data_IF_871072159955
#
_entry.id   IF_871072159955
#
_cell.length_a   1.000
_cell.length_b   1.000
_cell.length_c   1.000
_cell.angle_alpha   90.00
_cell.angle_beta   90.00
_cell.angle_gamma   90.00
#
_symmetry.space_group_name_H-M   'P 1'
#
loop_
_entity.id
_entity.type
_entity.pdbx_description
1 polymer ?
#
# COMPACT_ATOMS: atom_id res chain seq x y z
N UNK A 1 -22.41 -4.49 25.92
CA UNK A 1 -21.17 -5.07 24.94
C UNK A 1 -20.80 -3.35 24.05
N UNK A 2 -19.51 -3.04 24.01
CA UNK A 2 -19.32 -2.21 23.26
C UNK A 2 -18.97 -2.72 21.70
N UNK A 3 -19.96 -1.84 20.79
CA UNK A 3 -19.50 -1.64 19.33
C UNK A 3 -18.60 -1.40 18.98
N UNK A 4 -16.95 -1.71 18.89
CA UNK A 4 -16.06 -1.43 18.45
C UNK A 4 -16.39 -0.92 16.54
N UNK A 5 -16.46 0.17 16.26
CA UNK A 5 -16.53 1.09 15.48
C UNK A 5 -15.37 0.49 14.44
N UNK A 6 -15.39 -0.11 13.22
CA UNK A 6 -14.15 -1.08 12.37
C UNK A 6 -13.11 0.50 12.25
N UNK A 7 -12.23 0.10 12.85
CA UNK A 7 -11.12 1.02 12.06
C UNK A 7 -11.02 2.08 10.45
N UNK A 8 -11.04 3.25 10.43
CA UNK A 8 -11.14 3.75 9.21
C UNK A 8 -9.49 3.77 8.66
N UNK A 9 -8.78 3.45 7.91
CA UNK A 9 -7.75 4.33 7.64
C UNK A 9 -7.79 5.02 6.41
N UNK A 10 -6.30 5.87 5.98
CA UNK A 10 -6.34 6.83 4.96
C UNK A 10 -5.31 5.65 3.88
N UNK A 11 -5.89 5.87 2.69
CA UNK A 11 -5.21 5.15 1.43
C UNK A 11 -3.85 6.21 1.32
N UNK A 12 -3.02 6.10 1.34
CA UNK A 12 -1.67 6.90 1.10
C UNK A 12 -1.35 7.65 -0.28
N UNK A 13 -2.52 6.64 -1.33
CA UNK A 13 -2.27 7.27 -2.64
C UNK A 13 -3.04 7.93 -2.97
N UNK A 14 -4.50 7.58 -2.75
CA UNK A 14 -6.10 8.44 -3.10
C UNK A 14 -6.11 9.47 -1.52
N UNK A 15 -5.90 9.01 -0.78
CA UNK A 15 -5.67 10.32 0.86
C UNK A 15 -7.40 9.91 0.92
N UNK A 16 -8.22 8.46 0.64
CA UNK A 16 -9.12 8.07 0.71
C UNK A 16 -9.47 7.44 2.42
N UNK A 17 -10.45 7.54 3.27
CA UNK A 17 -10.83 6.95 4.25
C UNK A 17 -11.65 5.90 4.56
N UNK A 18 -10.64 4.73 4.49
CA UNK A 18 -12.06 3.25 4.13
C UNK A 18 -11.74 2.36 5.37
N UNK A 19 -12.28 1.45 5.13
CA UNK A 19 -12.26 0.07 6.18
C UNK A 19 -10.48 -1.03 6.47
N UNK A 20 -10.13 -0.36 7.23
CA UNK A 20 -8.79 -1.52 7.18
C UNK A 20 -9.33 -2.95 6.86
N UNK A 21 -10.25 -3.23 6.57
CA UNK A 21 -10.13 -4.52 5.65
C UNK A 21 -10.13 -5.03 4.64
N UNK A 22 -10.63 -3.19 3.99
CA UNK A 22 -10.19 -3.38 2.59
C UNK A 22 -9.16 -2.63 2.12
N UNK A 23 -7.95 -2.63 2.84
CA UNK A 23 -6.50 -2.13 2.64
C UNK A 23 -5.81 -2.67 2.97
N UNK A 24 -4.69 -2.83 1.62
CA UNK A 24 -3.35 -3.96 1.82
C UNK A 24 -2.94 -3.08 2.76
N UNK A 25 -2.29 -3.53 3.65
CA UNK A 25 -1.16 -3.36 4.83
C UNK A 25 0.50 -3.83 4.08
N UNK A 26 1.47 -2.52 4.42
CA UNK A 26 2.75 -2.40 3.32
C UNK A 26 3.56 -2.02 4.38
N UNK A 27 4.79 -2.10 4.27
CA UNK A 27 5.61 -1.36 4.80
C UNK A 27 7.40 -1.27 4.04
N UNK A 28 8.03 -0.02 4.13
CA UNK A 28 9.56 -0.69 3.70
C UNK A 28 10.01 -1.06 4.83
N UNK A 29 10.86 -1.92 4.50
CA UNK A 29 12.13 -2.38 5.23
C UNK A 29 13.17 -1.77 5.51
N UNK A 30 13.96 -1.92 6.66
CA UNK A 30 15.30 -1.60 6.51
C UNK A 30 16.07 -1.54 5.71
N UNK A 31 16.13 -2.10 4.18
CA UNK A 31 16.40 -2.31 3.24
C UNK A 31 15.72 -1.33 1.86
N UNK A 32 14.65 -0.36 2.50
CA UNK A 32 14.14 -0.11 1.79
C UNK A 32 13.18 -0.37 0.96
N UNK A 33 12.91 -1.48 1.25
CA UNK A 33 11.76 -2.46 -0.12
C UNK A 33 10.45 -2.36 0.51
N UNK A 34 9.77 -2.62 -0.35
CA UNK A 34 8.44 -2.78 0.08
C UNK A 34 8.05 -4.13 0.71
N UNK A 35 7.58 -4.79 1.55
CA UNK A 35 6.71 -5.98 2.09
C UNK A 35 5.61 -5.96 2.18
N UNK A 36 5.10 -6.56 2.77
CA UNK A 36 3.71 -6.84 3.66
C UNK A 36 4.37 -6.49 5.23
N UNK A 37 3.39 -6.18 6.04
CA UNK A 37 2.95 -5.49 7.05
C UNK A 37 3.86 -6.50 7.79
N UNK A 38 5.07 -6.61 8.89
CA UNK A 38 5.67 -7.56 9.66
C UNK A 38 5.29 -7.47 11.52
N UNK A 39 4.14 -6.86 11.38
CA UNK A 39 3.95 -6.69 12.69
C UNK A 39 4.72 -5.81 13.55
N UNK A 40 5.61 -5.06 13.11
CA UNK A 40 6.54 -3.97 13.32
C UNK A 40 6.93 -2.97 12.73
N UNK A 41 7.15 -1.64 13.13
CA UNK A 41 7.69 -0.22 12.32
C UNK A 41 6.57 0.32 11.81
N UNK A 42 7.39 1.24 11.12
CA UNK A 42 6.06 2.04 9.96
C UNK A 42 5.57 1.57 9.16
N UNK A 43 4.50 1.14 9.11
CA UNK A 43 3.38 0.75 7.76
C UNK A 43 2.30 1.92 7.58
N UNK A 44 1.53 1.81 6.49
CA UNK A 44 0.87 2.50 5.43
C UNK A 44 -0.11 1.30 4.87
N UNK A 45 -0.97 1.91 4.48
CA UNK A 45 -2.15 1.25 3.52
C UNK A 45 -2.74 1.63 2.42
N UNK A 46 -2.84 0.92 1.14
CA UNK A 46 -3.10 1.10 -0.09
C UNK A 46 -4.53 0.60 -0.05
N UNK A 47 -5.44 1.25 -1.20
CA UNK A 47 -6.90 0.72 -1.11
C UNK A 47 -6.61 -0.25 -2.30
N UNK A 48 -7.27 -1.18 -2.96
CA UNK A 48 -7.58 -1.88 -3.99
C UNK A 48 -7.73 -1.10 -5.08
N UNK A 49 -8.77 -0.49 -4.75
CA UNK A 49 -8.76 0.79 -6.61
C UNK A 49 -7.04 1.26 -6.68
N UNK A 50 -6.70 1.74 -5.99
CA UNK A 50 -5.72 2.38 -6.50
C UNK A 50 -4.25 1.14 -6.82
N UNK A 51 -4.60 0.10 -6.40
CA UNK A 51 -3.62 -1.26 -6.89
C UNK A 51 -3.71 -1.47 -8.46
N UNK A 52 -5.56 -1.81 -8.48
CA UNK A 52 -5.54 -2.26 -10.04
C UNK A 52 -5.72 -1.27 -10.91
N UNK A 53 -5.88 0.20 -10.40
CA UNK A 53 -5.72 1.07 -11.83
C UNK A 53 -4.18 1.29 -11.54
N UNK A 54 -3.02 0.85 -10.58
CA UNK A 54 -1.90 1.22 -11.48
C UNK A 54 -1.45 0.22 -12.35
N UNK A 55 -2.22 -1.17 -12.31
CA UNK A 55 -2.04 -2.44 -13.00
C UNK A 55 -2.67 -2.25 -14.65
N UNK A 56 -3.91 -1.68 -14.05
CA UNK A 56 -4.53 -1.11 -15.50
C UNK A 56 -4.12 0.20 -16.24
N UNK A 57 -4.39 1.19 -15.77
CA UNK A 57 -4.14 2.26 -16.32
C UNK A 57 -2.44 2.75 -16.04
N UNK A 58 -1.87 3.49 -17.16
CA UNK A 58 -0.90 4.12 -17.11
C UNK A 58 -0.29 5.25 -16.00
N UNK A 59 -1.29 6.04 -16.11
CA UNK A 59 -1.34 7.48 -15.52
C UNK A 59 -1.50 7.48 -14.21
N UNK A 60 -1.98 6.64 -13.37
CA UNK A 60 -2.56 5.73 -12.43
C UNK A 60 -1.11 5.15 -11.08
N UNK A 61 -0.25 4.06 -12.19
CA UNK A 61 0.80 4.11 -12.31
C UNK A 61 1.94 4.94 -11.62
N UNK A 62 1.64 5.83 -12.25
CA UNK A 62 3.30 6.86 -12.08
C UNK A 62 2.68 7.74 -10.93
N UNK A 63 1.61 7.90 -10.43
CA UNK A 63 1.25 8.48 -8.74
C UNK A 63 1.35 7.34 -7.64
N UNK A 64 0.69 5.98 -7.86
CA UNK A 64 1.42 5.17 -7.07
C UNK A 64 2.63 5.36 -6.62
N UNK A 65 3.82 5.29 -7.63
CA UNK A 65 5.35 4.95 -7.99
C UNK A 65 6.01 6.30 -7.37
N UNK A 66 5.33 7.61 -7.02
CA UNK A 66 5.64 8.61 -6.33
C UNK A 66 5.35 8.62 -4.91
N UNK A 67 4.46 8.16 -4.92
CA UNK A 67 3.29 8.16 -3.44
C UNK A 67 4.75 7.13 -3.04
N UNK A 68 5.03 5.52 -3.23
CA UNK A 68 5.99 4.88 -2.40
C UNK A 68 7.37 5.60 -2.53
N UNK A 69 7.45 6.34 -3.49
CA UNK A 69 9.37 7.44 -3.38
C UNK A 69 9.16 7.82 -2.18
N UNK A 70 7.95 8.66 -2.16
CA UNK A 70 7.66 9.42 -0.95
C UNK A 70 8.20 8.71 0.47
N UNK A 71 7.28 7.85 0.82
CA UNK A 71 6.96 6.73 1.80
C UNK A 71 8.27 6.02 2.28
N UNK A 72 8.64 5.17 1.22
CA UNK A 72 9.67 4.75 1.36
C UNK A 72 11.48 5.53 1.58
N UNK A 73 11.48 6.50 0.99
CA UNK A 73 12.23 7.43 1.47
C UNK A 73 13.09 6.90 -0.30
N UNK A 74 13.32 6.59 -1.04
CA UNK A 74 14.25 5.73 -1.79
C UNK A 74 13.60 5.38 -3.33
N UNK A 75 14.17 5.70 -4.23
CA UNK A 75 13.89 4.94 -5.60
C UNK A 75 14.26 3.39 -5.70
N UNK A 76 13.44 2.61 -6.36
CA UNK A 76 13.18 1.39 -6.59
C UNK A 76 12.39 0.78 -6.92
N UNK A 77 12.22 -0.59 -7.54
CA UNK A 77 11.30 -0.95 -8.75
C UNK A 77 9.86 -1.48 -7.78
N UNK A 78 8.97 -0.66 -7.03
CA UNK A 78 8.16 -0.75 -6.34
C UNK A 78 6.66 -1.51 -6.43
N UNK A 79 6.67 -1.20 -8.43
CA UNK A 79 5.52 -1.40 -8.40
C UNK A 79 5.71 -3.16 -8.75
N UNK A 80 6.84 -3.46 -9.01
CA UNK A 80 7.50 -5.00 -9.19
C UNK A 80 7.31 -5.46 -8.04
N UNK A 81 7.55 -5.07 -6.96
CA UNK A 81 7.70 -5.47 -5.64
C UNK A 81 5.98 -5.93 -5.23
N UNK A 82 5.35 -4.74 -5.78
CA UNK A 82 4.01 -5.06 -5.13
C UNK A 82 3.19 -6.08 -6.12
N UNK A 83 3.33 -5.97 -7.44
CA UNK A 83 3.05 -7.55 -8.05
C UNK A 83 3.50 -8.66 -7.46
N UNK A 84 4.98 -8.85 -6.95
CA UNK A 84 5.11 -9.95 -6.43
C UNK A 84 4.02 -10.29 -5.52
N UNK A 85 4.50 -9.43 -4.60
CA UNK A 85 3.66 -8.99 -2.94
C UNK A 85 1.99 -9.97 -3.60
N UNK A 86 1.60 -9.31 -4.32
CA UNK A 86 0.31 -9.91 -4.92
C UNK A 86 0.19 -11.46 -5.42
N UNK A 87 0.92 -11.67 -6.09
CA UNK A 87 1.04 -12.91 -6.24
C UNK A 87 1.50 -13.91 -5.76
N UNK A 88 2.40 -14.40 -4.56
CA UNK A 88 2.69 -14.82 -3.46
C UNK A 88 2.15 -15.06 -2.38
N UNK A 89 0.82 -13.79 -2.13
CA UNK A 89 -0.31 -13.79 -1.36
C UNK A 89 -1.15 -15.24 -1.64
N UNK A 90 -1.42 -16.16 -2.67
CA UNK A 90 -2.31 -17.37 -3.02
C UNK A 90 -2.00 -18.57 -2.74
#
# INVERSE_FOLDING_TARGET
MACLEKPLRMCVVCRSKISQKQLLRLQCDENKKLVPFQNYGRSFYICNECIEYAFTENKNKKKLEQTLFRVCKNKDEYIIQLKEILTHVR
#
